data_IF_736981444973
#
_entry.id   IF_736981444973
#
_cell.length_a   1.000
_cell.length_b   1.000
_cell.length_c   1.000
_cell.angle_alpha   90.00
_cell.angle_beta   90.00
_cell.angle_gamma   90.00
#
_symmetry.space_group_name_H-M   'P 1'
#
loop_
_entity.id
_entity.type
_entity.pdbx_description
1 polymer ?
#
# COMPACT_ATOMS: atom_id res chain seq x y z
N UNK A 1 -19.70 5.17 32.24
CA UNK A 1 -18.42 4.48 32.42
C UNK A 1 -18.52 2.88 32.57
N UNK A 2 -19.92 2.23 32.34
CA UNK A 2 -20.20 0.67 32.78
C UNK A 2 -19.79 0.70 30.97
N UNK A 3 -20.11 1.54 29.79
CA UNK A 3 -19.83 1.24 28.46
C UNK A 3 -18.74 0.67 27.46
N UNK A 4 -17.75 1.32 28.14
CA UNK A 4 -16.35 1.06 27.50
C UNK A 4 -15.52 -0.26 27.97
N UNK A 5 -15.93 -1.20 29.03
CA UNK A 5 -15.20 -2.18 29.87
C UNK A 5 -15.94 -3.46 29.22
N UNK A 6 -17.25 -2.78 28.38
CA UNK A 6 -17.82 -4.49 27.97
C UNK A 6 -17.51 -4.69 26.21
N UNK A 7 -17.18 -3.19 25.62
CA UNK A 7 -16.12 -3.60 24.54
C UNK A 7 -14.61 -4.26 24.83
N UNK A 8 -14.22 -3.89 25.55
CA UNK A 8 -13.07 -4.14 25.56
C UNK A 8 -13.53 -6.21 25.88
N UNK A 9 -13.60 -6.56 26.64
CA UNK A 9 -14.20 -7.81 26.89
C UNK A 9 -14.17 -8.57 25.77
N UNK A 10 -15.45 -8.21 24.48
CA UNK A 10 -15.45 -8.42 23.61
C UNK A 10 -14.32 -8.89 22.21
N UNK A 11 -13.42 -8.02 22.31
CA UNK A 11 -12.24 -8.19 21.68
C UNK A 11 -11.28 -9.28 21.77
N UNK A 12 -11.45 -9.34 23.38
CA UNK A 12 -10.52 -10.98 24.03
C UNK A 12 -10.58 -12.24 24.03
N UNK A 13 -12.36 -12.37 23.39
CA UNK A 13 -12.72 -14.02 23.14
C UNK A 13 -12.74 -14.33 21.89
N UNK A 14 -12.66 -13.80 20.75
CA UNK A 14 -12.84 -13.97 18.94
C UNK A 14 -11.61 -13.35 18.41
N UNK A 15 -10.91 -14.74 18.18
CA UNK A 15 -9.36 -14.54 17.53
C UNK A 15 -10.09 -14.10 16.24
N UNK A 16 -11.71 -14.18 15.25
CA UNK A 16 -11.70 -13.73 14.20
C UNK A 16 -11.75 -12.55 13.99
N UNK A 17 -12.22 -11.44 14.86
CA UNK A 17 -12.73 -10.23 15.02
C UNK A 17 -11.41 -9.21 15.01
N UNK A 18 -10.24 -9.50 15.67
CA UNK A 18 -9.02 -8.97 15.20
C UNK A 18 -8.39 -8.98 13.76
N UNK A 19 -8.76 -10.53 13.37
CA UNK A 19 -8.63 -10.68 11.52
C UNK A 19 -9.10 -9.91 11.17
N UNK A 20 -10.67 -9.70 11.17
CA UNK A 20 -11.28 -8.77 9.92
C UNK A 20 -11.21 -7.62 10.59
N UNK A 21 -10.71 -6.99 11.45
CA UNK A 21 -10.72 -5.27 12.12
C UNK A 21 -8.99 -4.94 11.06
N UNK A 22 -8.53 -6.06 11.37
CA UNK A 22 -7.08 -5.84 10.63
C UNK A 22 -7.30 -5.72 9.43
N UNK A 23 -7.72 -6.61 8.60
CA UNK A 23 -7.96 -6.95 7.31
C UNK A 23 -8.54 -5.54 6.55
N UNK A 24 -9.87 -4.89 7.27
CA UNK A 24 -10.68 -3.66 6.98
C UNK A 24 -9.70 -2.51 7.10
N UNK A 25 -9.00 -2.43 8.22
CA UNK A 25 -7.97 -1.29 8.08
C UNK A 25 -7.05 -1.73 7.18
N UNK A 26 -6.29 -2.58 7.17
CA UNK A 26 -5.19 -2.51 5.52
C UNK A 26 -5.96 -1.97 4.50
N UNK A 27 -7.30 -2.77 3.87
CA UNK A 27 -8.04 -2.61 3.11
C UNK A 27 -8.15 -1.14 3.02
N UNK A 28 -8.70 -0.40 3.79
CA UNK A 28 -8.82 1.06 4.06
C UNK A 28 -7.60 1.83 3.33
N UNK A 29 -6.49 1.58 4.36
CA UNK A 29 -5.05 2.18 4.56
C UNK A 29 -4.22 1.88 2.61
N UNK A 30 -4.71 0.92 1.88
CA UNK A 30 -4.39 0.44 0.52
C UNK A 30 -5.15 1.58 -0.64
N UNK A 31 -6.76 1.05 -0.22
CA UNK A 31 -7.30 1.94 -0.73
C UNK A 31 -7.35 4.22 -0.79
N UNK A 32 -6.63 4.58 0.22
CA UNK A 32 -6.40 5.33 0.75
C UNK A 32 -5.31 6.25 0.04
N UNK A 33 -4.17 5.03 0.03
CA UNK A 33 -2.80 5.25 -1.11
C UNK A 33 -3.04 4.86 -2.36
N UNK A 34 -3.70 3.78 -2.95
CA UNK A 34 -4.37 4.00 -4.56
C UNK A 34 -4.83 5.30 -5.05
N UNK A 35 -5.99 5.83 -4.15
CA UNK A 35 -6.75 6.98 -4.20
C UNK A 35 -5.51 8.13 -4.34
N UNK A 36 -4.79 8.55 -3.74
CA UNK A 36 -3.64 9.39 -3.53
C UNK A 36 -2.91 9.29 -4.66
N UNK A 37 -2.60 7.72 -5.19
CA UNK A 37 -1.42 7.79 -6.57
C UNK A 37 -2.79 8.03 -7.68
N UNK A 38 -3.77 8.12 -7.93
CA UNK A 38 -4.55 8.58 -9.07
C UNK A 38 -4.45 10.00 -9.05
N UNK A 39 -4.60 10.62 -8.05
CA UNK A 39 -4.61 12.15 -7.13
C UNK A 39 -3.65 12.66 -7.81
N UNK A 40 -2.59 11.96 -7.93
CA UNK A 40 -0.91 12.65 -8.31
C UNK A 40 -1.13 12.83 -9.74
N UNK A 41 -1.60 11.48 -10.55
CA UNK A 41 -1.91 11.09 -11.47
C UNK A 41 -2.43 12.00 -12.45
N UNK A 42 -3.59 12.55 -12.17
CA UNK A 42 -4.45 13.65 -12.45
C UNK A 42 -4.15 14.94 -12.42
N UNK A 43 -3.05 15.24 -11.65
CA UNK A 43 -2.25 16.53 -11.44
C UNK A 43 -1.41 16.45 -12.57
N UNK A 44 -0.60 15.47 -12.26
CA UNK A 44 0.55 15.49 -13.82
C UNK A 44 -0.81 15.73 -14.96
N UNK A 45 -1.58 14.85 -15.27
CA UNK A 45 -2.69 15.19 -16.64
C UNK A 45 -2.61 16.47 -16.58
N UNK A 46 -3.33 17.45 -15.72
CA UNK A 46 -3.39 18.95 -15.47
C UNK A 46 -2.18 19.90 -15.99
N UNK A 47 -1.09 19.37 -15.23
CA UNK A 47 0.18 20.24 -16.10
C UNK A 47 0.94 19.98 -17.46
N UNK A 48 0.46 18.35 -18.24
CA UNK A 48 0.40 18.00 -19.46
C UNK A 48 -0.60 19.24 -19.55
N UNK A 49 -1.84 19.25 -19.60
CA UNK A 49 -2.83 20.28 -20.99
C UNK A 49 -2.01 21.84 -20.68
N UNK A 50 -1.50 22.35 -19.22
CA UNK A 50 -1.07 23.52 -18.94
C UNK A 50 0.22 23.98 -20.25
N UNK A 51 1.21 23.01 -19.98
CA UNK A 51 2.34 22.96 -20.64
C UNK A 51 1.95 23.04 -22.27
N UNK A 52 1.20 21.85 -22.93
CA UNK A 52 0.35 22.43 -23.98
C UNK A 52 0.15 23.23 -25.14
N UNK A 53 -0.70 23.77 -23.70
CA UNK A 53 -1.61 25.44 -23.98
C UNK A 53 -0.58 26.53 -23.86
N UNK A 54 0.42 26.48 -23.00
CA UNK A 54 1.58 27.47 -23.46
C UNK A 54 2.26 27.65 -24.55
N UNK A 55 2.37 26.04 -24.83
CA UNK A 55 3.50 25.72 -26.18
C UNK A 55 2.70 26.62 -27.33
N UNK A 56 1.13 26.29 -27.22
CA UNK A 56 0.58 27.00 -27.99
C UNK A 56 0.63 28.27 -28.23
N UNK A 57 0.77 28.79 -27.42
CA UNK A 57 0.86 30.50 -26.54
C UNK A 57 2.04 31.10 -27.51
N UNK A 58 3.51 30.38 -27.49
CA UNK A 58 4.29 30.46 -27.92
C UNK A 58 4.29 30.60 -29.14
N UNK A 59 3.76 29.39 -29.73
CA UNK A 59 3.74 29.59 -31.53
C UNK A 59 3.13 30.39 -31.73
N UNK A 60 1.77 31.20 -31.55
CA UNK A 60 1.40 32.34 -31.85
C UNK A 60 2.00 33.64 -31.41
N UNK A 61 2.91 33.51 -30.63
CA UNK A 61 3.67 34.13 -30.19
C UNK A 61 4.86 34.91 -31.32
N UNK A 62 5.48 33.66 -31.76
CA UNK A 62 6.07 33.11 -32.69
C UNK A 62 5.72 33.68 -34.53
N UNK A 63 4.57 33.82 -34.54
CA UNK A 63 3.37 33.80 -35.83
C UNK A 63 3.49 35.59 -35.77
N UNK A 64 3.76 36.02 -34.92
CA UNK A 64 3.60 37.36 -34.85
C UNK A 64 4.87 38.05 -35.86
N UNK A 65 4.43 39.18 -37.09
CA UNK A 65 5.79 40.18 -37.70
C UNK A 65 6.92 40.75 -36.58
N UNK A 66 6.77 41.24 -35.36
CA UNK A 66 7.20 41.35 -34.11
C UNK A 66 7.38 40.37 -33.12
N UNK A 67 7.95 39.12 -32.79
CA UNK A 67 7.76 38.71 -31.54
C UNK A 67 8.21 39.27 -30.12
N UNK A 68 7.87 38.76 -28.96
CA UNK A 68 8.29 39.62 -27.87
C UNK A 68 9.01 38.71 -27.34
N UNK A 69 10.52 38.93 -27.67
CA UNK A 69 11.84 37.59 -27.45
C UNK A 69 11.55 37.84 -26.15
N UNK A 70 11.88 38.70 -25.42
CA UNK A 70 12.11 38.46 -23.32
C UNK A 70 10.64 37.57 -22.91
N UNK A 71 9.26 37.87 -23.89
CA UNK A 71 8.09 36.75 -22.99
C UNK A 71 8.62 35.34 -23.32
N UNK A 72 9.09 35.15 -25.10
CA UNK A 72 9.41 33.54 -25.70
C UNK A 72 10.83 32.87 -24.59
N UNK A 73 12.23 33.84 -23.79
CA UNK A 73 12.25 33.23 -23.37
C UNK A 73 12.14 32.83 -21.96
N UNK A 74 11.19 33.94 -21.32
CA UNK A 74 10.33 33.34 -20.02
C UNK A 74 9.31 32.45 -20.34
N UNK A 75 9.10 32.14 -21.55
CA UNK A 75 8.04 30.92 -21.39
C UNK A 75 8.80 29.73 -22.33
N UNK A 76 9.79 29.62 -22.85
CA UNK A 76 10.82 28.83 -22.72
C UNK A 76 11.09 28.16 -21.71
N UNK A 77 11.86 29.05 -20.43
CA UNK A 77 12.41 28.61 -19.05
C UNK A 77 11.59 27.81 -17.99
N UNK A 78 10.07 28.31 -18.49
CA UNK A 78 8.82 28.05 -17.88
C UNK A 78 8.71 26.75 -18.36
N UNK A 79 8.57 26.47 -19.81
CA UNK A 79 8.23 24.98 -20.38
C UNK A 79 9.25 24.07 -19.84
N UNK A 80 10.35 24.58 -20.09
CA UNK A 80 11.91 23.53 -19.57
C UNK A 80 11.24 23.11 -18.06
N UNK A 81 11.59 23.79 -17.41
CA UNK A 81 10.72 23.61 -16.04
C UNK A 81 9.56 23.00 -15.45
N UNK A 82 8.74 22.98 -16.31
CA UNK A 82 7.49 22.12 -16.62
C UNK A 82 7.65 20.43 -16.62
N UNK A 83 8.01 20.72 -17.63
CA UNK A 83 8.64 19.71 -18.45
C UNK A 83 9.45 18.33 -17.71
N UNK A 84 10.26 19.49 -16.92
CA UNK A 84 11.32 18.28 -15.79
C UNK A 84 10.34 18.15 -14.67
N UNK A 85 9.39 18.65 -14.44
CA UNK A 85 8.52 18.50 -13.09
C UNK A 85 7.89 17.19 -13.85
N UNK A 86 7.47 17.20 -14.53
CA UNK A 86 6.01 16.28 -15.47
C UNK A 86 7.31 14.58 -15.29
N UNK A 87 8.13 14.74 -15.89
CA UNK A 87 9.01 13.92 -16.34
C UNK A 87 9.75 13.24 -14.42
N UNK A 88 10.09 13.95 -14.17
CA UNK A 88 10.57 13.50 -12.42
C UNK A 88 9.59 12.83 -11.45
N UNK A 89 7.94 13.40 -11.70
CA UNK A 89 6.65 12.87 -10.90
C UNK A 89 6.31 11.91 -11.40
N UNK A 90 6.40 11.69 -13.31
CA UNK A 90 5.63 10.45 -13.47
C UNK A 90 7.00 9.27 -13.49
N UNK A 91 8.38 9.67 -13.33
CA UNK A 91 8.93 9.01 -13.20
C UNK A 91 9.31 8.22 -11.87
N UNK A 92 8.71 9.31 -10.83
CA UNK A 92 8.18 8.63 -9.25
C UNK A 92 7.06 7.96 -9.14
N UNK A 93 6.06 7.77 -10.24
CA UNK A 93 4.86 6.73 -10.38
C UNK A 93 5.58 5.71 -11.08
N UNK A 94 5.93 5.81 -12.19
CA UNK A 94 6.58 4.14 -12.45
C UNK A 94 7.50 3.49 -11.63
N UNK A 95 8.22 4.39 -10.78
CA UNK A 95 9.23 3.46 -9.99
C UNK A 95 8.23 2.84 -8.74
N UNK A 96 7.38 3.71 -8.20
CA UNK A 96 5.91 2.93 -7.44
C UNK A 96 5.25 1.57 -8.32
N UNK A 97 5.01 1.95 -9.52
CA UNK A 97 4.42 0.57 -9.76
C UNK A 97 5.51 -0.38 -10.04
N UNK A 98 6.27 -0.03 -10.78
CA UNK A 98 7.79 -1.36 -10.52
C UNK A 98 7.76 -2.07 -9.62
N UNK A 99 7.60 -1.19 -8.15
CA UNK A 99 7.89 -1.69 -7.11
C UNK A 99 6.72 -2.29 -6.51
N UNK A 100 5.39 -2.62 -6.93
CA UNK A 100 4.10 -2.74 -6.52
C UNK A 100 3.84 -4.22 -7.20
N UNK A 101 4.67 -3.89 -8.82
CA UNK A 101 4.09 -4.71 -9.79
C UNK A 101 5.46 -6.13 -9.82
N UNK A 102 6.57 -5.93 -9.62
CA UNK A 102 7.33 -6.44 -9.12
C UNK A 102 7.45 -7.43 -8.13
N UNK A 103 6.79 -7.19 -6.90
CA UNK A 103 6.32 -7.75 -6.26
C UNK A 103 7.12 -7.43 -4.97
N UNK A 104 7.27 -6.44 -4.26
CA UNK A 104 7.95 -6.02 -3.02
C UNK A 104 8.10 -4.31 -2.93
N UNK A 105 7.15 -3.61 -2.25
CA UNK A 105 6.39 -4.12 -0.79
C UNK A 105 5.24 -3.77 -0.22
N UNK A 106 4.53 -4.95 0.27
CA UNK A 106 3.81 -5.15 0.79
C UNK A 106 3.44 -6.25 1.69
N UNK A 107 4.76 -6.71 1.64
CA UNK A 107 4.75 -8.15 2.39
C UNK A 107 5.29 -8.26 4.13
N UNK A 108 6.19 -7.00 3.99
CA UNK A 108 6.88 -6.77 5.43
C UNK A 108 6.01 -7.12 6.44
N UNK A 109 4.73 -6.48 6.87
CA UNK A 109 3.71 -6.78 7.62
C UNK A 109 2.76 -7.53 6.98
N UNK A 110 2.45 -8.15 6.04
CA UNK A 110 1.36 -8.85 5.32
C UNK A 110 1.70 -10.33 5.30
N UNK A 111 3.01 -10.17 4.78
CA UNK A 111 3.87 -11.69 4.60
C UNK A 111 4.01 -11.98 6.12
N UNK A 112 4.91 -11.01 6.66
CA UNK A 112 4.84 -11.98 8.65
C UNK A 112 4.01 -12.31 9.11
N UNK A 113 2.55 -11.66 9.14
CA UNK A 113 1.47 -11.84 9.82
C UNK A 113 1.01 -12.84 9.61
N UNK A 114 1.16 -13.12 7.94
CA UNK A 114 0.66 -14.50 7.69
C UNK A 114 2.01 -15.69 7.95
N UNK A 115 2.89 -15.52 7.96
CA UNK A 115 3.79 -16.56 7.99
C UNK A 115 3.83 -16.98 9.75
N UNK A 116 3.57 -15.81 10.45
CA UNK A 116 3.65 -15.95 11.53
C UNK A 116 2.79 -16.46 12.36
N UNK A 117 1.29 -16.57 11.40
CA UNK A 117 -0.13 -17.42 11.70
C UNK A 117 0.17 -18.70 11.41
N UNK A 118 1.00 -18.85 10.07
CA UNK A 118 0.95 -20.47 9.44
C UNK A 118 1.60 -20.86 10.81
N UNK A 119 2.98 -20.27 11.20
CA UNK A 119 3.77 -21.01 12.05
C UNK A 119 3.39 -21.21 13.56
N UNK A 120 2.68 -20.59 13.59
CA UNK A 120 1.54 -20.49 14.97
C UNK A 120 0.57 -21.91 14.66
N UNK A 121 0.20 -22.24 14.16
CA UNK A 121 -0.99 -23.03 13.37
C UNK A 121 0.09 -24.72 13.32
N UNK A 122 0.63 -24.17 12.58
CA UNK A 122 1.86 -25.48 12.60
C UNK A 122 2.59 -26.21 14.47
N UNK A 123 2.95 -25.01 15.13
CA UNK A 123 3.00 -25.26 16.33
C UNK A 123 1.71 -25.86 17.39
N UNK A 124 0.18 -25.66 16.97
CA UNK A 124 -0.34 -26.17 17.47
C UNK A 124 -0.70 -27.67 17.36
N UNK A 125 -0.68 -27.72 15.82
CA UNK A 125 -1.19 -28.91 14.79
C UNK A 125 -0.10 -30.07 15.75
N UNK A 126 1.37 -29.39 16.01
CA UNK A 126 2.55 -30.27 16.03
C UNK A 126 2.13 -30.65 18.10
N UNK A 127 1.63 -29.63 18.76
CA UNK A 127 1.25 -29.93 20.16
C UNK A 127 0.11 -30.88 20.37
N UNK A 128 -0.87 -30.74 19.47
CA UNK A 128 -1.78 -31.91 19.43
C UNK A 128 -0.83 -33.26 18.95
N UNK A 129 -0.51 -33.64 18.24
CA UNK A 129 -0.03 -34.80 18.22
C UNK A 129 0.96 -35.06 19.07
N UNK A 130 1.62 -34.70 20.36
CA UNK A 130 2.44 -34.72 20.70
C UNK A 130 1.23 -35.43 22.39
N UNK A 131 0.35 -33.94 22.63
CA UNK A 131 -0.64 -34.84 23.51
C UNK A 131 -1.29 -35.99 23.32
N UNK A 132 -1.48 -35.99 22.07
CA UNK A 132 -1.81 -37.55 22.05
C UNK A 132 -1.18 -38.33 22.02
N UNK A 133 0.15 -38.60 21.34
CA UNK A 133 1.17 -39.84 21.96
C UNK A 133 1.28 -40.12 23.64
N UNK A 134 1.26 -38.83 24.54
CA UNK A 134 1.67 -38.54 25.55
C UNK A 134 0.39 -39.46 26.74
N UNK A 135 -1.10 -39.05 26.30
CA UNK A 135 -2.29 -39.56 26.75
C UNK A 135 -2.37 -41.04 26.28
N UNK A 136 -1.95 -41.36 24.63
CA UNK A 136 -1.72 -43.15 24.80
C UNK A 136 -1.21 -43.72 25.51
N UNK A 137 0.19 -43.07 25.82
CA UNK A 137 1.51 -43.71 26.47
C UNK A 137 0.51 -43.76 28.59
N UNK A 138 -0.04 -42.44 28.94
CA UNK A 138 -0.64 -42.61 30.13
C UNK A 138 -1.69 -43.53 30.27
N UNK A 139 -2.41 -44.19 29.48
CA UNK A 139 -3.25 -45.32 29.28
C UNK A 139 -2.82 -46.09 28.97
N UNK A 140 -1.76 -46.73 28.61
CA UNK A 140 -0.88 -47.51 28.57
C UNK A 140 -0.61 -47.93 29.35
N UNK A 141 0.16 -47.30 30.97
CA UNK A 141 0.83 -47.21 31.60
C UNK A 141 -0.27 -47.40 32.85
N UNK A 142 -1.43 -46.85 32.73
CA UNK A 142 -2.54 -47.68 33.42
C UNK A 142 -3.13 -48.58 33.21
N UNK A 143 -2.97 -49.38 31.87
CA UNK A 143 -3.27 -50.76 31.80
C UNK A 143 -2.10 -51.61 32.26
N UNK A 144 -1.10 -51.38 32.86
CA UNK A 144 0.03 -52.44 33.06
C UNK A 144 -0.40 -52.81 34.51
N UNK A 145 -0.56 -54.03 34.98
CA UNK A 145 -1.08 -54.83 35.98
C UNK A 145 0.54 -54.43 36.78
N UNK A 146 0.40 -54.08 38.14
CA UNK A 146 1.56 -54.64 39.32
C UNK A 146 2.15 -55.51 38.94
#
# INVERSE_FOLDING_TARGET
MFFFHTKVLLVQQNPGFHTVLIKNTVFMATYSLANERLRVLEEIEREIAAILSNAGNVILELSKEKPNERLLDRQASQFTASVQKVESELSGQIRYLTQVATGQPHEGSSYSARKDGTMALNRIDYARVKLAELSRTCEQMLEQPL
#
